data_IF_110058961715
#
_entry.id   IF_110058961715
#
_cell.length_a   1.000
_cell.length_b   1.000
_cell.length_c   1.000
_cell.angle_alpha   90.00
_cell.angle_beta   90.00
_cell.angle_gamma   90.00
#
_symmetry.space_group_name_H-M   'P 1'
#
loop_
_entity.id
_entity.type
_entity.pdbx_description
1 polymer ?
#
# COMPACT_ATOMS: atom_id res chain seq x y z
N UNK A 1 -36.61 9.21 -94.19
CA UNK A 1 -37.71 9.94 -94.71
C UNK A 1 -38.10 10.34 -93.97
N UNK A 2 -38.02 11.84 -93.71
CA UNK A 2 -39.55 12.59 -93.09
C UNK A 2 -38.77 12.60 -91.41
N UNK A 3 -38.25 14.36 -90.96
CA UNK A 3 -38.37 15.26 -91.05
C UNK A 3 -39.82 16.12 -90.03
N UNK A 4 -39.07 16.87 -89.25
CA UNK A 4 -40.08 17.98 -88.53
C UNK A 4 -40.05 17.94 -87.02
N UNK A 5 -40.30 18.70 -86.17
CA UNK A 5 -39.42 20.34 -86.48
C UNK A 5 -40.07 21.03 -84.41
N UNK A 6 -38.88 21.36 -84.46
CA UNK A 6 -39.17 22.89 -83.21
C UNK A 6 -40.55 22.88 -82.57
N UNK A 7 -40.63 22.80 -81.53
CA UNK A 7 -41.22 24.00 -80.88
C UNK A 7 -40.61 24.56 -79.59
N UNK A 8 -39.78 25.56 -79.39
CA UNK A 8 -39.58 26.32 -77.96
C UNK A 8 -40.59 26.96 -76.87
N UNK A 9 -40.24 26.87 -76.00
CA UNK A 9 -41.32 27.27 -74.68
C UNK A 9 -40.53 27.62 -73.58
N UNK A 10 -39.91 28.88 -73.44
CA UNK A 10 -39.52 29.69 -72.36
C UNK A 10 -40.23 29.34 -71.06
N UNK A 11 -39.70 28.60 -70.18
CA UNK A 11 -40.61 29.27 -68.43
C UNK A 11 -39.39 29.25 -67.75
N UNK A 12 -39.54 30.58 -67.03
CA UNK A 12 -38.45 31.07 -66.60
C UNK A 12 -38.99 30.27 -65.07
N UNK A 13 -38.00 29.17 -64.42
CA UNK A 13 -38.01 28.95 -62.81
C UNK A 13 -37.07 29.49 -62.01
N UNK A 14 -37.44 30.38 -60.78
CA UNK A 14 -36.57 31.15 -60.16
C UNK A 14 -36.29 29.65 -59.34
N UNK A 15 -35.03 30.00 -59.39
CA UNK A 15 -34.22 28.53 -58.53
C UNK A 15 -33.80 29.47 -57.05
N UNK A 16 -34.62 29.38 -56.05
CA UNK A 16 -33.77 29.41 -54.52
C UNK A 16 -32.73 28.99 -54.31
N UNK A 17 -31.78 29.07 -54.36
CA UNK A 17 -30.64 28.56 -53.70
C UNK A 17 -30.73 28.41 -52.19
N UNK A 18 -31.02 27.07 -51.23
CA UNK A 18 -30.99 26.75 -50.29
C UNK A 18 -29.54 26.92 -49.82
N UNK A 19 -28.88 27.55 -49.61
CA UNK A 19 -27.85 27.93 -48.99
C UNK A 19 -27.47 26.49 -47.49
N UNK A 20 -27.62 25.55 -47.45
CA UNK A 20 -26.68 24.53 -46.55
C UNK A 20 -25.57 24.52 -46.21
N UNK A 21 -25.62 25.59 -45.23
CA UNK A 21 -24.06 26.12 -44.31
C UNK A 21 -23.94 24.86 -43.79
N UNK A 22 -23.40 23.61 -43.93
CA UNK A 22 -22.64 22.41 -43.59
C UNK A 22 -21.73 23.14 -42.53
N UNK A 23 -22.10 23.27 -41.12
CA UNK A 23 -21.06 22.87 -40.13
C UNK A 23 -20.50 21.87 -40.13
N UNK A 24 -19.18 21.70 -41.15
CA UNK A 24 -17.96 21.04 -41.05
C UNK A 24 -17.62 21.59 -39.75
N UNK A 25 -17.63 20.43 -38.48
CA UNK A 25 -17.35 20.93 -37.13
C UNK A 25 -15.38 20.02 -37.74
N UNK A 26 -14.76 21.25 -37.70
CA UNK A 26 -13.53 20.75 -37.76
C UNK A 26 -13.15 19.54 -36.70
N UNK A 27 -12.39 17.96 -37.43
CA UNK A 27 -12.28 17.46 -36.82
C UNK A 27 -11.23 17.54 -35.63
N UNK A 28 -11.64 16.95 -34.21
CA UNK A 28 -11.40 17.20 -32.80
C UNK A 28 -9.62 17.06 -33.61
N UNK A 29 -8.69 17.65 -33.34
CA UNK A 29 -7.21 17.51 -33.59
C UNK A 29 -6.83 16.20 -32.97
N UNK A 30 -6.45 14.99 -33.18
CA UNK A 30 -5.95 14.14 -32.25
C UNK A 30 -4.70 14.63 -30.66
N UNK A 31 -4.82 14.54 -29.94
CA UNK A 31 -3.98 14.66 -28.84
C UNK A 31 -2.74 14.12 -29.48
N UNK A 32 -1.72 15.00 -28.83
CA UNK A 32 -0.37 14.40 -28.97
C UNK A 32 0.06 13.55 -28.65
N UNK A 33 0.87 12.62 -28.29
CA UNK A 33 0.93 11.35 -28.07
C UNK A 33 1.94 11.57 -26.48
N UNK A 34 1.16 11.38 -25.68
CA UNK A 34 2.02 11.26 -24.26
C UNK A 34 2.27 10.29 -23.40
N UNK A 35 3.71 10.35 -22.74
CA UNK A 35 4.06 9.15 -22.11
C UNK A 35 4.21 9.54 -20.80
N UNK A 36 3.33 8.92 -19.88
CA UNK A 36 3.84 9.31 -18.69
C UNK A 36 4.78 8.17 -17.97
N UNK A 37 5.83 8.67 -17.61
CA UNK A 37 6.22 7.16 -16.93
C UNK A 37 6.40 7.35 -15.10
N UNK A 38 6.32 6.33 -14.86
CA UNK A 38 6.27 5.66 -13.55
C UNK A 38 6.64 4.74 -12.83
N UNK A 39 7.59 4.97 -12.00
CA UNK A 39 8.70 4.93 -11.04
C UNK A 39 7.88 3.82 -9.69
N UNK A 40 7.68 2.76 -9.74
CA UNK A 40 7.16 2.10 -8.85
C UNK A 40 8.08 0.52 -8.19
N UNK A 41 7.19 0.15 -6.93
CA UNK A 41 7.97 -1.27 -6.41
C UNK A 41 6.67 -2.02 -6.52
N UNK A 42 7.14 -3.27 -5.98
CA UNK A 42 5.75 -4.41 -5.78
C UNK A 42 4.60 -4.14 -7.04
N UNK A 43 3.26 -4.63 -6.51
CA UNK A 43 2.94 -4.35 -7.19
C UNK A 43 1.83 -3.07 -7.18
N UNK A 44 1.77 -2.10 -6.86
CA UNK A 44 1.45 -1.04 -6.69
C UNK A 44 0.44 -0.69 -7.83
N UNK A 45 1.06 -0.13 -8.69
CA UNK A 45 0.07 0.02 -10.03
C UNK A 45 -0.47 -1.37 -10.93
N UNK A 46 -1.43 -2.05 -11.10
CA UNK A 46 -2.25 -2.79 -11.81
C UNK A 46 -3.02 -2.76 -13.12
N UNK A 47 -1.99 -3.91 -13.33
CA UNK A 47 -1.79 -3.84 -15.46
C UNK A 47 -3.95 -4.13 -15.72
N UNK A 48 -4.44 -4.22 -15.25
CA UNK A 48 -5.79 -4.08 -15.37
C UNK A 48 -6.88 -2.40 -15.61
N UNK A 49 -5.97 -2.00 -14.68
CA UNK A 49 -6.47 -0.32 -14.03
C UNK A 49 -5.29 0.53 -15.47
N UNK A 50 -4.09 -0.26 -15.61
CA UNK A 50 -3.35 0.81 -16.72
C UNK A 50 -4.24 0.64 -18.17
N UNK A 51 -4.65 -0.89 -18.59
CA UNK A 51 -5.58 -0.91 -19.53
C UNK A 51 -6.61 -0.32 -19.62
N UNK A 52 -7.26 -0.06 -18.53
CA UNK A 52 -8.63 0.54 -18.41
C UNK A 52 -8.37 2.19 -19.16
N UNK A 53 -7.23 2.47 -18.33
CA UNK A 53 -7.05 3.93 -18.06
C UNK A 53 -6.26 4.24 -19.56
N UNK A 54 -5.65 4.02 -20.70
CA UNK A 54 -5.28 3.86 -21.59
C UNK A 54 -6.49 3.28 -22.77
N UNK A 55 -7.24 2.43 -22.71
CA UNK A 55 -8.87 2.57 -23.27
C UNK A 55 -9.72 3.64 -23.19
N UNK A 56 -9.98 4.76 -22.32
CA UNK A 56 -10.72 5.66 -21.97
C UNK A 56 -9.68 6.93 -22.19
N UNK A 57 -8.03 6.68 -22.63
CA UNK A 57 -7.29 7.64 -22.65
C UNK A 57 -6.15 6.83 -24.22
N UNK A 58 -6.48 6.76 -25.31
CA UNK A 58 -5.41 6.08 -26.13
C UNK A 58 -4.47 7.14 -26.79
N UNK A 59 -4.56 8.42 -26.17
CA UNK A 59 -3.32 9.10 -26.40
C UNK A 59 -2.49 8.90 -25.61
N UNK A 60 -2.41 8.37 -24.11
CA UNK A 60 -1.79 7.89 -23.44
C UNK A 60 -0.99 6.77 -23.01
N UNK A 61 0.19 7.02 -23.09
CA UNK A 61 1.13 5.84 -22.83
C UNK A 61 1.42 6.04 -21.22
N UNK A 62 1.54 4.58 -20.59
CA UNK A 62 1.80 4.53 -19.06
C UNK A 62 3.32 3.25 -19.21
N UNK A 63 4.27 4.20 -18.92
CA UNK A 63 5.85 3.36 -19.15
C UNK A 63 5.92 3.01 -17.66
N UNK A 64 5.63 1.42 -17.09
CA UNK A 64 5.98 1.77 -15.76
C UNK A 64 7.13 0.99 -15.33
N UNK A 65 7.98 1.39 -14.55
CA UNK A 65 9.52 1.04 -14.59
C UNK A 65 9.19 0.16 -12.39
N UNK A 66 9.39 -0.84 -12.47
CA UNK A 66 8.87 -1.37 -11.05
C UNK A 66 10.96 -1.41 -11.04
N UNK A 67 11.34 -1.24 -9.46
CA UNK A 67 12.43 -1.34 -8.88
C UNK A 67 12.38 -1.94 -7.17
N UNK A 68 13.30 -2.48 -7.04
CA UNK A 68 13.46 -2.45 -5.24
C UNK A 68 13.06 -1.21 -4.39
N UNK A 69 12.31 -0.97 -3.18
CA UNK A 69 11.10 0.06 -2.73
C UNK A 69 12.66 0.98 -2.10
N UNK A 70 13.98 0.25 -1.47
CA UNK A 70 14.60 0.95 -0.46
C UNK A 70 15.87 1.55 -1.89
N UNK A 71 16.24 1.26 -2.82
CA UNK A 71 16.80 2.02 -4.18
C UNK A 71 15.83 2.73 -4.42
N UNK A 72 14.44 2.59 -4.79
CA UNK A 72 13.54 3.75 -5.40
C UNK A 72 12.84 4.96 -4.30
N UNK A 73 12.82 4.56 -3.49
CA UNK A 73 12.34 5.54 -2.24
C UNK A 73 13.69 6.74 -1.98
N UNK A 74 14.78 5.73 -1.68
CA UNK A 74 16.16 6.30 -1.92
C UNK A 74 17.18 6.79 -2.55
N UNK A 75 18.12 6.37 -3.07
CA UNK A 75 18.94 6.81 -3.78
C UNK A 75 18.45 7.29 -5.44
N UNK A 76 17.53 6.10 -6.13
CA UNK A 76 17.24 6.63 -7.03
C UNK A 76 16.43 8.13 -7.11
N UNK A 77 15.59 8.19 -5.68
CA UNK A 77 14.27 9.64 -5.83
C UNK A 77 15.60 10.90 -5.56
N UNK A 78 16.64 10.54 -4.49
CA UNK A 78 17.12 11.67 -4.19
C UNK A 78 17.90 12.36 -5.34
N UNK A 79 18.67 11.26 -5.99
CA UNK A 79 19.16 11.97 -7.73
C UNK A 79 18.38 12.13 -8.94
N UNK A 80 17.09 11.80 -8.61
CA UNK A 80 15.87 12.36 -9.56
C UNK A 80 15.74 14.26 -9.63
N UNK A 81 15.35 14.16 -7.23
CA UNK A 81 15.50 15.28 -7.08
C UNK A 81 15.69 16.56 -7.51
N UNK A 82 17.33 15.68 -7.11
CA UNK A 82 18.47 16.60 -7.32
C UNK A 82 19.35 17.27 -9.09
N UNK A 83 18.80 16.13 -9.74
CA UNK A 83 19.39 16.47 -11.01
C UNK A 83 18.07 17.09 -11.86
N UNK A 84 16.68 17.23 -11.46
CA UNK A 84 15.65 17.07 -11.84
C UNK A 84 14.94 17.01 -12.99
N UNK A 85 15.46 15.50 -13.22
CA UNK A 85 15.03 14.48 -14.25
C UNK A 85 14.53 13.13 -13.71
N UNK A 86 13.30 12.73 -14.27
CA UNK A 86 13.30 11.25 -13.92
C UNK A 86 11.73 11.24 -14.46
N UNK A 87 10.75 10.53 -13.36
CA UNK A 87 9.58 9.99 -13.77
C UNK A 87 8.21 11.49 -13.51
N UNK A 88 7.30 11.07 -13.88
CA UNK A 88 6.21 11.83 -13.86
C UNK A 88 5.43 11.65 -12.96
N UNK A 89 5.32 10.06 -12.04
CA UNK A 89 5.14 9.54 -11.01
C UNK A 89 5.87 8.84 -10.18
N UNK A 90 6.09 8.84 -8.98
CA UNK A 90 6.66 7.70 -8.03
C UNK A 90 5.94 7.58 -6.91
N UNK A 91 6.05 6.19 -6.60
CA UNK A 91 5.27 5.76 -5.51
C UNK A 91 6.08 6.34 -4.33
N UNK A 92 5.98 6.46 -3.67
CA UNK A 92 6.42 6.73 -1.83
C UNK A 92 5.88 6.20 -0.78
N UNK A 93 6.80 4.56 -0.70
CA UNK A 93 5.91 4.17 0.16
C UNK A 93 5.85 5.11 1.82
N UNK A 94 5.30 4.32 2.62
CA UNK A 94 5.00 4.80 4.13
C UNK A 94 6.44 5.20 4.83
N UNK A 95 7.54 4.46 5.07
CA UNK A 95 8.27 4.23 6.10
C UNK A 95 9.49 5.52 5.12
N UNK A 96 9.42 5.85 4.33
CA UNK A 96 9.61 7.25 3.20
C UNK A 96 9.01 8.19 3.36
N UNK A 97 7.96 8.45 4.33
CA UNK A 97 6.84 9.49 4.11
C UNK A 97 7.06 10.68 4.99
N UNK A 98 8.15 10.19 6.15
CA UNK A 98 8.34 11.32 7.26
C UNK A 98 10.28 12.14 6.19
N UNK A 99 11.00 11.14 5.73
CA UNK A 99 11.57 11.54 4.70
C UNK A 99 11.49 12.75 3.73
N UNK A 100 10.39 12.15 2.44
CA UNK A 100 9.97 12.55 1.76
C UNK A 100 9.45 14.13 2.18
N UNK A 101 8.42 14.20 3.37
CA UNK A 101 7.74 15.46 3.31
C UNK A 101 8.38 16.31 4.20
N UNK A 102 9.87 16.10 4.45
CA UNK A 102 10.55 17.17 5.18
C UNK A 102 11.39 18.16 3.43
N UNK A 103 11.05 17.20 2.40
CA UNK A 103 11.70 17.93 1.09
C UNK A 103 10.41 17.85 0.05
N UNK A 104 9.43 18.96 0.54
CA UNK A 104 8.27 19.13 -0.16
C UNK A 104 8.69 19.81 -1.68
N UNK A 105 9.47 20.45 -1.83
CA UNK A 105 9.96 20.94 -3.31
C UNK A 105 10.36 20.05 -4.00
N UNK A 106 10.70 18.72 -3.99
CA UNK A 106 10.94 17.61 -4.73
C UNK A 106 9.41 17.44 -5.16
N UNK A 107 8.51 17.92 -5.39
CA UNK A 107 7.23 17.52 -5.55
C UNK A 107 6.14 18.60 -6.35
N UNK A 108 5.32 18.35 -7.09
CA UNK A 108 4.42 19.65 -7.43
C UNK A 108 3.49 19.70 -5.71
N UNK A 109 2.80 20.66 -6.24
CA UNK A 109 1.73 21.08 -5.09
C UNK A 109 0.45 20.55 -5.80
N UNK A 110 0.01 19.66 -5.34
CA UNK A 110 -1.42 18.99 -6.30
C UNK A 110 -2.08 19.97 -5.75
N UNK A 111 -2.17 20.74 -5.05
CA UNK A 111 -3.07 21.66 -4.29
C UNK A 111 -3.43 22.71 -5.51
N UNK A 112 -2.57 22.87 -6.24
CA UNK A 112 -2.63 24.40 -7.41
C UNK A 112 -3.01 23.43 -8.58
N UNK A 113 -3.22 21.87 -9.06
CA UNK A 113 -3.58 21.97 -9.60
C UNK A 113 -5.02 21.37 -9.75
N UNK A 114 -5.47 21.20 -11.31
CA UNK A 114 -7.01 20.90 -11.29
C UNK A 114 -7.04 19.91 -12.17
N UNK A 115 -7.95 18.72 -12.33
CA UNK A 115 -8.32 17.69 -13.32
C UNK A 115 -9.05 18.41 -14.34
N UNK A 116 -8.31 17.94 -15.12
CA UNK A 116 -8.70 18.39 -16.89
C UNK A 116 -9.84 18.03 -17.17
N UNK A 117 -10.59 18.54 -18.21
CA UNK A 117 -12.09 17.99 -19.04
C UNK A 117 -11.47 16.48 -19.79
N UNK A 118 -10.41 16.55 -19.99
CA UNK A 118 -10.10 15.12 -20.68
C UNK A 118 -10.42 13.89 -19.31
N UNK A 119 -10.49 13.99 -18.39
CA UNK A 119 -10.80 12.91 -17.50
C UNK A 119 -12.26 12.68 -17.02
N UNK A 120 -13.12 13.64 -17.49
CA UNK A 120 -14.42 13.66 -17.25
C UNK A 120 -15.21 12.53 -17.66
N UNK A 121 -14.48 11.79 -18.98
CA UNK A 121 -15.14 10.44 -19.83
C UNK A 121 -14.79 9.36 -18.78
N UNK A 122 -14.03 9.38 -18.29
CA UNK A 122 -12.86 8.89 -17.16
C UNK A 122 -14.03 8.44 -15.81
N UNK A 123 -15.06 9.29 -15.63
CA UNK A 123 -15.76 9.79 -14.43
C UNK A 123 -15.56 10.37 -13.24
N UNK A 124 -14.32 11.39 -13.78
CA UNK A 124 -13.61 11.98 -12.46
C UNK A 124 -13.93 13.82 -13.31
N UNK A 125 -14.59 14.65 -12.29
CA UNK A 125 -15.05 15.71 -12.56
C UNK A 125 -13.82 16.91 -12.81
N UNK A 126 -14.16 17.56 -14.06
CA UNK A 126 -13.24 18.36 -14.34
C UNK A 126 -13.11 19.36 -12.97
N UNK A 127 -12.00 20.08 -13.11
CA UNK A 127 -11.46 21.35 -12.23
C UNK A 127 -11.67 21.27 -10.49
N UNK A 128 -11.03 19.77 -10.33
CA UNK A 128 -11.46 19.20 -8.85
C UNK A 128 -9.74 19.63 -8.57
N UNK A 129 -8.96 20.20 -7.37
CA UNK A 129 -7.92 20.30 -7.07
C UNK A 129 -7.52 19.12 -5.83
N UNK A 130 -6.35 18.41 -4.91
CA UNK A 130 -6.31 17.30 -4.22
C UNK A 130 -7.53 17.84 -2.90
N UNK A 131 -7.60 18.61 -2.39
CA UNK A 131 -8.26 19.05 -1.49
C UNK A 131 -9.78 18.46 -1.84
N UNK A 132 -9.93 18.70 -2.50
CA UNK A 132 -11.77 18.61 -3.30
C UNK A 132 -12.05 16.58 -2.91
N UNK A 133 -10.75 15.58 -3.25
CA UNK A 133 -10.85 14.40 -2.75
C UNK A 133 -10.85 14.25 -1.58
N UNK A 134 -9.80 15.16 -0.35
CA UNK A 134 -9.57 14.94 0.68
C UNK A 134 -10.45 14.08 1.48
N UNK A 135 -11.55 14.38 1.57
CA UNK A 135 -12.98 13.65 2.13
C UNK A 135 -13.07 12.27 1.61
N UNK A 136 -12.24 12.03 0.82
CA UNK A 136 -12.95 10.58 0.49
C UNK A 136 -12.08 9.35 0.81
N UNK A 137 -11.09 9.90 1.92
CA UNK A 137 -9.37 9.31 2.13
C UNK A 137 -9.78 8.99 3.80
N UNK A 138 -8.73 8.17 4.18
CA UNK A 138 -8.62 7.98 5.85
C UNK A 138 -7.84 9.69 5.99
N UNK A 139 -8.39 10.51 7.12
CA UNK A 139 -7.22 11.49 7.49
C UNK A 139 -6.07 11.17 7.72
N UNK A 140 -5.30 10.35 8.60
CA UNK A 140 -3.94 9.94 8.80
C UNK A 140 -3.62 9.68 7.73
N UNK A 141 -4.14 8.64 6.53
CA UNK A 141 -3.12 8.27 5.30
C UNK A 141 -3.18 9.42 4.53
N UNK A 142 -4.23 10.23 4.45
CA UNK A 142 -4.19 11.83 3.46
C UNK A 142 -2.62 12.71 4.16
N UNK A 143 -2.75 12.65 5.46
CA UNK A 143 -1.88 13.89 6.11
C UNK A 143 -0.32 13.07 5.63
N UNK A 144 0.17 11.60 5.35
CA UNK A 144 1.48 11.51 5.21
C UNK A 144 1.51 11.60 3.40
N UNK A 145 0.65 12.18 2.64
CA UNK A 145 1.10 12.12 1.61
C UNK A 145 1.27 13.49 1.59
N UNK A 146 1.13 14.63 2.52
CA UNK A 146 1.52 15.86 2.63
C UNK A 146 2.93 16.43 3.73
N UNK A 147 3.60 17.21 2.91
CA UNK A 147 4.69 17.78 2.98
C UNK A 147 4.39 19.08 4.22
N UNK A 148 5.69 18.85 5.10
CA UNK A 148 5.80 20.20 6.40
C UNK A 148 5.29 21.42 6.24
N UNK A 149 5.24 21.72 4.78
CA UNK A 149 4.71 23.09 4.35
C UNK A 149 3.45 23.07 3.98
N UNK A 150 2.58 22.14 4.03
CA UNK A 150 1.27 22.15 3.95
C UNK A 150 1.02 21.76 2.51
N UNK A 151 1.91 21.33 1.23
CA UNK A 151 2.02 21.01 0.40
C UNK A 151 1.09 19.38 -0.07
N UNK A 152 0.07 19.17 -0.85
CA UNK A 152 -0.32 18.15 -1.23
C UNK A 152 0.48 17.07 -1.82
N UNK A 153 1.40 16.23 -1.80
CA UNK A 153 2.35 16.03 -2.74
C UNK A 153 2.07 14.53 -3.65
N UNK A 154 1.05 14.39 -3.06
CA UNK A 154 -0.06 12.82 -3.80
C UNK A 154 -1.20 12.05 -2.86
N UNK A 155 -1.75 11.10 -3.77
CA UNK A 155 -2.68 10.59 -3.16
C UNK A 155 -2.57 9.42 -2.48
N UNK A 156 -2.91 8.71 -1.23
CA UNK A 156 -2.79 7.54 -0.86
C UNK A 156 -2.98 6.38 -1.39
N UNK A 157 -2.74 5.24 -1.64
CA UNK A 157 -3.28 4.41 -2.84
C UNK A 157 -4.00 2.95 -2.06
N UNK A 158 -3.56 2.42 -0.47
CA UNK A 158 -4.11 1.92 0.19
C UNK A 158 -3.18 2.34 1.42
N UNK A 159 -4.10 1.04 2.50
CA UNK A 159 -3.71 0.60 3.53
C UNK A 159 -3.33 -0.34 4.17
N UNK A 160 -2.27 -0.84 4.89
CA UNK A 160 -1.73 -2.10 5.42
C UNK A 160 -2.17 -2.13 7.05
N UNK A 161 -3.39 -2.20 6.94
CA UNK A 161 -4.06 -2.44 8.32
C UNK A 161 -3.93 -4.25 8.41
N UNK A 162 -3.44 -4.01 9.75
CA UNK A 162 -2.54 -5.76 10.30
C UNK A 162 -3.63 -6.65 10.56
N UNK A 163 -4.05 -7.86 10.25
CA UNK A 163 -4.63 -8.83 10.87
C UNK A 163 -3.51 -10.38 10.95
N UNK A 164 -4.08 -11.09 11.18
CA UNK A 164 -3.33 -13.23 11.96
C UNK A 164 -3.92 -13.59 10.71
N UNK A 165 -3.29 -13.57 9.55
CA UNK A 165 -3.30 -15.02 8.44
C UNK A 165 -2.70 -15.79 9.28
N UNK A 166 -3.38 -17.17 9.34
CA UNK A 166 -2.79 -18.54 9.92
C UNK A 166 -3.78 -19.76 9.00
N UNK A 167 -3.40 -20.91 9.01
CA UNK A 167 -3.52 -21.94 8.78
C UNK A 167 -4.34 -22.91 9.30
N UNK A 168 -5.68 -22.88 8.84
CA UNK A 168 -6.59 -23.56 9.20
C UNK A 168 -6.57 -25.03 9.66
N UNK A 169 -5.77 -25.42 8.61
CA UNK A 169 -5.22 -27.37 8.74
C UNK A 169 -4.00 -27.25 9.39
N UNK A 170 -3.25 -26.94 9.97
CA UNK A 170 -2.31 -26.75 10.79
C UNK A 170 -2.56 -26.10 12.11
N UNK A 171 -3.73 -25.94 12.25
CA UNK A 171 -4.03 -25.36 13.21
C UNK A 171 -4.66 -26.48 14.18
N UNK A 172 -5.74 -27.06 13.36
CA UNK A 172 -6.14 -28.35 13.26
C UNK A 172 -5.16 -29.07 13.70
N UNK A 173 -4.33 -29.67 12.98
CA UNK A 173 -3.39 -30.82 13.38
C UNK A 173 -3.01 -30.77 14.83
N UNK A 174 -2.31 -29.44 15.45
CA UNK A 174 -2.17 -28.78 16.52
C UNK A 174 -3.70 -29.40 17.46
N UNK A 175 -4.51 -29.06 17.34
CA UNK A 175 -5.80 -29.47 18.26
C UNK A 175 -5.86 -27.88 19.22
N UNK A 176 -5.67 -27.27 18.53
CA UNK A 176 -6.39 -25.93 18.22
C UNK A 176 -7.41 -25.69 17.89
N UNK A 177 -8.12 -24.26 18.43
CA UNK A 177 -9.43 -23.85 17.53
C UNK A 177 -9.11 -23.48 15.74
N UNK A 178 -9.94 -23.90 14.95
CA UNK A 178 -9.94 -23.66 13.95
C UNK A 178 -11.07 -22.39 12.97
N UNK A 179 -12.17 -21.97 13.74
CA UNK A 179 -13.11 -21.03 13.46
C UNK A 179 -12.10 -19.58 14.26
N UNK A 180 -12.12 -18.69 12.80
CA UNK A 180 -11.91 -17.36 13.30
C UNK A 180 -11.61 -16.42 14.08
N UNK A 181 -13.30 -16.84 14.98
CA UNK A 181 -13.65 -16.05 16.02
C UNK A 181 -12.91 -16.69 17.30
N UNK A 182 -13.30 -17.87 17.37
CA UNK A 182 -12.33 -19.00 18.26
C UNK A 182 -10.43 -18.68 18.40
N UNK A 183 -9.92 -18.28 17.13
CA UNK A 183 -9.08 -18.20 17.39
C UNK A 183 -8.45 -17.03 17.98
N UNK A 184 -9.25 -15.90 17.33
CA UNK A 184 -8.86 -14.65 17.69
C UNK A 184 -8.85 -14.55 19.08
N UNK A 185 -9.91 -15.31 19.81
CA UNK A 185 -9.64 -15.35 21.37
C UNK A 185 -8.77 -16.31 21.70
N UNK A 186 -7.92 -16.67 21.39
CA UNK A 186 -6.82 -17.55 21.69
C UNK A 186 -5.38 -16.16 22.12
N UNK A 187 -5.86 -15.36 21.44
CA UNK A 187 -4.71 -14.51 22.00
C UNK A 187 -5.06 -12.27 21.96
N UNK A 188 -6.14 -12.63 22.74
CA UNK A 188 -6.13 -11.32 23.49
C UNK A 188 -4.65 -9.61 23.38
N UNK A 189 -3.76 -10.29 23.96
CA UNK A 189 -2.44 -9.80 23.95
C UNK A 189 -1.68 -10.66 23.34
N UNK A 190 -0.43 -9.95 23.03
CA UNK A 190 0.75 -10.62 22.59
C UNK A 190 1.57 -11.70 23.83
N UNK A 191 1.17 -11.46 25.03
CA UNK A 191 1.88 -12.62 25.66
C UNK A 191 0.81 -13.74 25.60
N UNK A 192 0.08 -13.52 25.33
CA UNK A 192 -1.22 -15.11 24.75
C UNK A 192 -1.02 -15.29 23.89
N UNK A 193 -0.47 -14.35 22.23
CA UNK A 193 -0.04 -15.25 21.04
C UNK A 193 1.46 -15.58 21.52
N UNK A 194 2.20 -15.01 22.44
CA UNK A 194 3.27 -16.09 22.60
C UNK A 194 3.14 -17.22 22.98
N UNK A 195 2.05 -17.42 24.04
CA UNK A 195 1.65 -18.75 25.07
C UNK A 195 1.21 -20.07 23.77
N UNK A 196 0.56 -19.59 22.55
CA UNK A 196 -0.33 -20.03 21.47
C UNK A 196 0.75 -20.26 20.84
N UNK A 197 1.53 -19.70 20.83
CA UNK A 197 2.84 -20.24 19.48
C UNK A 197 3.92 -21.45 20.54
N UNK A 198 3.64 -21.34 22.05
CA UNK A 198 4.38 -22.02 22.53
C UNK A 198 3.61 -23.43 22.60
N UNK A 199 2.54 -23.36 23.23
CA UNK A 199 1.52 -24.61 22.37
C UNK A 199 1.50 -24.92 21.21
N UNK A 200 1.36 -24.45 20.10
CA UNK A 200 1.57 -24.94 19.00
C UNK A 200 2.66 -25.64 18.84
N UNK A 201 4.33 -25.36 18.55
CA UNK A 201 5.46 -25.92 18.67
C UNK A 201 5.25 -27.14 19.80
N UNK A 202 4.88 -27.02 21.07
CA UNK A 202 5.02 -28.28 21.61
C UNK A 202 4.09 -29.60 21.06
N UNK A 203 2.92 -28.90 19.98
CA UNK A 203 2.60 -30.24 19.58
C UNK A 203 3.33 -30.52 17.89
N UNK A 204 4.30 -29.68 17.55
CA UNK A 204 4.80 -30.61 16.17
C UNK A 204 5.72 -31.59 16.45
N UNK A 205 5.91 -32.50 15.48
CA UNK A 205 6.44 -33.94 15.59
C UNK A 205 7.93 -33.65 15.60
N UNK A 206 8.96 -34.50 16.14
CA UNK A 206 10.50 -34.35 16.22
C UNK A 206 10.56 -34.07 14.80
N UNK A 207 10.01 -34.79 13.53
CA UNK A 207 10.67 -34.02 12.14
C UNK A 207 10.66 -32.43 12.21
N UNK A 208 8.93 -32.51 12.76
CA UNK A 208 8.88 -30.56 12.08
C UNK A 208 10.08 -29.76 12.69
N UNK A 209 9.89 -30.24 13.79
CA UNK A 209 10.97 -29.80 14.58
C UNK A 209 12.75 -29.29 14.09
N UNK A 210 12.98 -31.06 14.07
CA UNK A 210 14.05 -30.84 13.13
C UNK A 210 14.17 -30.25 11.98
N UNK A 211 12.65 -30.02 10.72
CA UNK A 211 12.95 -29.29 9.45
C UNK A 211 12.56 -27.42 10.51
N UNK A 212 12.80 -27.12 11.20
CA UNK A 212 12.77 -25.66 11.58
C UNK A 212 11.51 -25.27 11.38
N UNK A 213 10.29 -25.75 11.56
CA UNK A 213 8.84 -25.28 11.34
C UNK A 213 8.34 -24.71 12.81
N UNK A 214 7.76 -23.83 12.72
CA UNK A 214 7.24 -22.70 13.99
C UNK A 214 5.75 -22.35 13.63
N UNK A 215 5.44 -21.94 14.65
CA UNK A 215 3.89 -21.20 14.90
C UNK A 215 4.14 -20.00 13.91
N UNK A 216 4.91 -18.81 14.12
CA UNK A 216 5.00 -17.52 13.08
C UNK A 216 5.93 -17.98 12.32
N UNK A 217 5.81 -16.99 10.87
CA UNK A 217 7.00 -16.81 10.17
C UNK A 217 8.03 -16.34 10.97
N UNK A 218 8.60 -14.93 10.91
CA UNK A 218 9.44 -14.67 11.79
C UNK A 218 9.01 -13.82 12.97
N UNK A 219 9.48 -14.20 14.30
CA UNK A 219 9.19 -13.66 15.52
C UNK A 219 9.64 -12.28 15.41
N UNK A 220 10.27 -11.32 14.78
CA UNK A 220 11.08 -10.01 14.45
C UNK A 220 9.69 -9.34 14.24
N UNK A 221 8.88 -9.74 13.24
CA UNK A 221 7.29 -9.25 12.49
C UNK A 221 6.70 -8.51 13.71
N UNK A 222 6.83 -9.14 14.95
CA UNK A 222 6.15 -8.75 15.82
C UNK A 222 6.40 -6.79 16.38
N UNK A 223 8.07 -6.64 16.18
CA UNK A 223 8.18 -4.98 16.52
C UNK A 223 7.44 -4.05 15.91
N UNK A 224 7.04 -4.51 14.18
CA UNK A 224 6.57 -3.77 13.64
C UNK A 224 5.02 -3.64 13.84
N UNK A 225 4.44 -4.82 14.21
CA UNK A 225 3.23 -4.49 14.70
C UNK A 225 2.94 -4.02 16.20
N UNK A 226 3.55 -4.24 17.01
CA UNK A 226 3.65 -3.57 18.50
C UNK A 226 3.60 -2.26 18.29
N UNK A 227 5.06 -1.30 17.30
CA UNK A 227 4.85 -0.29 17.45
C UNK A 227 3.65 0.78 16.81
N UNK A 228 3.50 0.26 15.79
CA UNK A 228 1.89 0.62 15.07
C UNK A 228 0.96 0.56 16.17
N UNK A 229 0.60 0.06 16.69
CA UNK A 229 -0.17 0.19 17.93
C UNK A 229 -0.21 1.05 18.91
N UNK A 230 0.88 2.24 18.59
CA UNK A 230 0.97 3.22 20.22
C UNK A 230 0.07 4.20 19.33
N UNK A 231 0.65 5.32 19.77
CA UNK A 231 0.28 6.85 19.10
C UNK A 231 2.06 7.11 18.61
N UNK A 232 2.97 7.22 19.24
CA UNK A 232 3.81 7.58 19.01
C UNK A 232 5.23 6.26 18.62
N UNK A 233 6.08 6.59 17.74
CA UNK A 233 6.88 5.89 17.53
C UNK A 233 8.50 6.56 18.02
N UNK A 234 9.51 6.72 17.04
CA UNK A 234 10.36 7.68 16.98
C UNK A 234 10.46 9.06 17.32
N UNK A 235 9.74 9.77 16.98
CA UNK A 235 8.93 10.98 17.35
C UNK A 235 8.49 11.09 18.19
N UNK A 236 8.22 12.06 18.83
CA UNK A 236 6.73 12.78 19.63
C UNK A 236 5.89 13.53 18.31
N UNK A 237 4.79 13.09 18.83
CA UNK A 237 3.24 13.45 18.26
C UNK A 237 2.80 14.44 18.95
N UNK A 238 3.10 15.18 19.42
CA UNK A 238 2.41 16.24 20.39
C UNK A 238 1.79 17.90 19.57
N UNK A 239 2.25 17.65 18.05
CA UNK A 239 1.84 18.93 17.17
C UNK A 239 2.92 20.07 17.43
N UNK A 240 3.54 19.97 18.72
CA UNK A 240 4.52 21.30 19.37
C UNK A 240 6.11 21.00 19.04
N UNK A 241 5.91 19.85 18.71
CA UNK A 241 7.77 19.28 18.76
C UNK A 241 7.93 18.19 17.65
N UNK A 242 7.47 18.00 16.21
CA UNK A 242 7.31 17.17 15.24
C UNK A 242 8.37 16.56 15.38
N UNK A 243 9.27 17.18 15.30
CA UNK A 243 11.35 16.43 14.99
C UNK A 243 11.76 16.07 16.57
N UNK A 244 10.97 16.28 17.64
CA UNK A 244 11.52 15.82 19.21
C UNK A 244 11.69 14.36 18.79
N UNK A 245 13.43 13.48 18.83
CA UNK A 245 13.51 12.13 18.70
C UNK A 245 12.86 11.70 20.28
N UNK A 246 12.24 10.47 20.63
CA UNK A 246 11.97 9.94 21.72
C UNK A 246 12.44 8.44 21.55
N UNK A 247 13.42 8.01 20.32
CA UNK A 247 13.49 6.52 20.52
C UNK A 247 13.94 5.93 21.58
N UNK A 248 14.76 6.21 22.09
CA UNK A 248 15.18 5.82 23.66
C UNK A 248 14.59 6.12 24.73
N UNK A 249 13.52 7.20 25.25
CA UNK A 249 12.23 7.17 26.47
C UNK A 249 11.21 6.81 25.80
N UNK A 250 11.01 6.46 24.76
CA UNK A 250 9.56 5.95 24.39
C UNK A 250 9.19 4.20 25.06
N UNK A 251 8.07 4.55 26.18
CA UNK A 251 7.71 3.44 26.64
C UNK A 251 7.49 2.56 25.49
N UNK A 252 6.70 2.54 24.02
CA UNK A 252 6.38 1.90 23.33
C UNK A 252 7.27 1.32 22.48
N UNK A 253 8.57 1.86 22.59
CA UNK A 253 9.55 1.61 22.00
C UNK A 253 10.17 0.33 22.91
N UNK A 254 10.37 0.56 24.02
CA UNK A 254 10.83 -0.74 24.60
C UNK A 254 9.78 -2.04 25.03
N UNK A 255 8.45 -1.37 24.90
CA UNK A 255 7.64 -2.57 24.71
C UNK A 255 7.92 -3.43 24.23
N UNK A 256 7.87 -2.71 22.64
CA UNK A 256 7.63 -3.73 21.32
C UNK A 256 9.11 -4.45 21.45
N UNK A 257 10.40 -3.99 21.86
CA UNK A 257 11.58 -4.76 21.31
C UNK A 257 11.46 -5.84 22.48
N UNK A 258 11.06 -5.49 24.28
CA UNK A 258 10.70 -6.56 24.60
C UNK A 258 10.41 -8.05 24.45
N UNK A 259 8.61 -7.81 24.30
CA UNK A 259 8.23 -8.21 23.40
C UNK A 259 8.74 -9.09 22.61
N UNK A 260 9.14 -8.60 21.91
CA UNK A 260 9.69 -9.42 20.02
C UNK A 260 10.97 -10.10 21.06
N UNK A 261 11.82 -9.80 21.65
CA UNK A 261 12.79 -10.21 22.29
C UNK A 261 12.24 -12.18 23.23
N UNK A 262 11.32 -11.80 24.21
CA UNK A 262 10.43 -12.44 24.57
C UNK A 262 9.63 -14.05 23.38
N UNK A 263 9.00 -13.32 22.34
CA UNK A 263 8.68 -14.49 21.06
C UNK A 263 10.30 -15.02 20.50
N UNK A 264 11.15 -14.30 20.37
CA UNK A 264 12.31 -15.03 19.81
C UNK A 264 13.03 -16.07 20.55
N UNK A 265 13.04 -15.80 22.06
CA UNK A 265 13.82 -16.61 22.92
C UNK A 265 12.79 -17.94 23.23
N UNK A 266 11.64 -17.76 23.45
CA UNK A 266 10.43 -19.07 23.47
C UNK A 266 10.16 -19.50 21.99
N UNK A 267 11.24 -19.06 20.96
CA UNK A 267 11.29 -19.78 19.55
C UNK A 267 10.39 -20.35 19.16
N UNK A 268 9.10 -18.96 19.08
CA UNK A 268 7.92 -19.82 18.42
C UNK A 268 7.94 -19.08 16.68
N UNK A 269 9.03 -18.35 16.06
CA UNK A 269 9.21 -18.26 14.99
C UNK A 269 9.72 -19.26 14.42
N UNK A 270 9.89 -19.24 12.84
CA UNK A 270 10.88 -20.16 11.73
C UNK A 270 12.06 -19.14 12.35
N UNK A 271 13.36 -19.12 11.65
CA UNK A 271 14.51 -18.36 11.55
C UNK A 271 14.50 -18.28 9.73
N UNK A 272 13.83 -18.47 9.14
CA UNK A 272 12.93 -17.51 8.07
C UNK A 272 13.27 -16.26 7.95
N UNK A 273 13.96 -16.04 6.34
CA UNK A 273 13.86 -14.27 6.45
C UNK A 273 12.84 -14.30 5.36
N UNK A 274 11.68 -12.88 5.83
CA UNK A 274 11.02 -12.70 4.87
C UNK A 274 11.32 -12.60 3.46
N UNK A 275 10.47 -12.70 1.95
CA UNK A 275 10.21 -12.25 0.86
C UNK A 275 11.58 -13.24 0.42
N UNK A 276 12.40 -14.08 1.20
CA UNK A 276 13.16 -14.91 0.62
C UNK A 276 12.56 -16.44 -0.27
N UNK A 277 13.31 -17.10 -0.99
CA UNK A 277 12.38 -18.40 -1.76
C UNK A 277 12.08 -19.09 -0.79
N UNK A 278 13.31 -19.24 0.12
CA UNK A 278 12.51 -20.46 1.79
C UNK A 278 11.07 -19.87 2.17
N UNK A 279 10.80 -19.04 2.43
CA UNK A 279 9.82 -18.22 3.07
C UNK A 279 8.38 -18.62 2.08
N UNK A 280 8.65 -18.11 0.99
CA UNK A 280 8.15 -18.31 -0.31
C UNK A 280 7.05 -19.76 -0.42
N UNK A 281 7.96 -20.63 -0.49
CA UNK A 281 8.20 -22.10 -0.15
C UNK A 281 7.49 -22.33 0.96
N UNK A 282 7.78 -22.20 1.80
CA UNK A 282 7.51 -22.10 3.29
C UNK A 282 5.55 -22.31 3.45
N UNK A 283 4.92 -20.75 2.81
CA UNK A 283 3.82 -20.78 2.88
C UNK A 283 2.56 -21.68 2.63
N UNK A 284 2.96 -22.31 1.00
CA UNK A 284 2.71 -23.57 0.65
C UNK A 284 2.96 -24.81 1.30
N UNK A 285 3.96 -25.05 2.05
CA UNK A 285 4.81 -26.25 2.49
C UNK A 285 3.99 -26.49 4.19
N UNK A 286 3.44 -24.98 4.35
CA UNK A 286 3.22 -25.23 6.09
C UNK A 286 4.38 -24.84 6.76
N UNK A 287 5.98 -24.31 6.89
CA UNK A 287 6.44 -24.40 7.58
C UNK A 287 6.05 -23.43 8.79
N UNK A 288 5.27 -22.71 8.66
CA UNK A 288 4.92 -21.58 9.46
C UNK A 288 2.92 -21.82 9.58
N UNK A 289 2.84 -21.58 10.69
CA UNK A 289 1.16 -21.71 11.13
C UNK A 289 0.54 -20.34 11.10
N UNK A 290 1.37 -18.80 10.68
CA UNK A 290 0.74 -17.26 11.30
C UNK A 290 1.65 -16.57 10.62
N UNK A 291 1.12 -15.69 9.90
CA UNK A 291 1.84 -14.62 9.34
C UNK A 291 0.89 -13.58 10.10
N UNK A 292 1.59 -12.18 10.21
CA UNK A 292 1.02 -10.96 11.07
C UNK A 292 1.29 -9.86 9.04
N UNK A 293 -0.38 -10.24 9.24
CA UNK A 293 -0.59 -10.12 7.63
C UNK A 293 -1.13 -8.80 7.13
N UNK A 294 -1.03 -7.49 7.07
CA UNK A 294 -1.12 -6.55 6.28
C UNK A 294 -2.17 -7.36 5.09
N UNK A 295 -3.13 -6.11 4.63
CA UNK A 295 -3.98 -6.81 3.48
C UNK A 295 -3.65 -7.33 2.17
N UNK A 296 -2.59 -6.10 1.74
CA UNK A 296 -1.85 -6.37 0.65
C UNK A 296 -1.33 -7.97 0.91
N UNK A 297 -0.71 -8.35 2.04
CA UNK A 297 -0.34 -9.75 1.90
C UNK A 297 -1.03 -10.90 1.54
N UNK A 298 -2.52 -11.30 1.34
CA UNK A 298 -3.68 -11.64 1.08
C UNK A 298 -3.17 -12.19 -0.57
N UNK A 299 -3.02 -11.23 -1.30
CA UNK A 299 -2.83 -11.42 -2.73
C UNK A 299 -1.42 -12.34 -2.59
N UNK A 300 0.16 -11.97 -2.00
CA UNK A 300 0.78 -12.62 -1.74
C UNK A 300 0.87 -13.72 -1.60
N UNK A 301 0.11 -14.22 -0.09
CA UNK A 301 0.30 -15.69 0.03
C UNK A 301 -0.93 -16.44 -1.50
N UNK A 302 -1.43 -15.87 -2.00
CA UNK A 302 -2.35 -16.53 -3.21
C UNK A 302 -1.18 -17.08 -4.34
N UNK A 303 -0.28 -15.53 -4.72
CA UNK A 303 0.39 -15.98 -5.62
C UNK A 303 1.26 -17.18 -5.21
N UNK A 304 2.10 -17.13 -3.89
CA UNK A 304 2.95 -17.70 -3.51
C UNK A 304 2.77 -19.42 -3.20
N UNK A 305 1.37 -19.20 -2.75
CA UNK A 305 1.08 -21.00 -1.90
C UNK A 305 -0.66 -21.35 -2.97
N UNK A 306 -0.67 -21.01 -4.17
CA UNK A 306 -1.91 -21.30 -4.65
C UNK A 306 -2.97 -22.93 -4.14
N UNK A 307 -1.72 -23.94 -4.20
CA UNK A 307 -2.36 -25.00 -3.30
C UNK A 307 -2.61 -25.09 -2.14
N UNK A 308 -3.22 -23.78 -1.90
CA UNK A 308 -3.09 -24.01 -0.20
C UNK A 308 -4.75 -23.15 -0.32
N UNK A 309 -5.60 -23.10 -1.18
CA UNK A 309 -6.85 -22.74 -1.20
C UNK A 309 -7.84 -23.05 -0.22
N UNK A 310 -8.46 -22.13 0.66
CA UNK A 310 -9.17 -22.71 1.80
C UNK A 310 -8.85 -23.23 2.68
N UNK A 311 -7.46 -23.22 3.03
CA UNK A 311 -6.42 -23.77 4.14
C UNK A 311 -5.93 -22.51 4.87
N UNK A 312 -6.54 -21.21 5.10
CA UNK A 312 -5.88 -20.17 4.97
C UNK A 312 -7.35 -19.27 5.59
N UNK A 313 -7.18 -18.74 7.07
CA UNK A 313 -8.12 -17.99 7.22
C UNK A 313 -7.88 -16.27 8.10
N UNK A 314 -8.50 -15.47 8.16
CA UNK A 314 -8.02 -14.41 8.79
C UNK A 314 -8.54 -14.46 9.97
N UNK A 315 -7.54 -13.89 11.03
CA UNK A 315 -7.96 -13.52 12.90
C UNK A 315 -7.43 -12.22 13.36
N UNK A 316 -8.33 -11.92 14.19
CA UNK A 316 -7.78 -10.45 14.92
C UNK A 316 -6.50 -10.64 15.07
N UNK A 317 -6.05 -9.48 15.15
CA UNK A 317 -4.65 -9.10 15.84
C UNK A 317 -4.85 -9.02 16.91
N UNK A 318 -3.32 -9.50 17.75
CA UNK A 318 -3.39 -9.05 19.78
C UNK A 318 -3.17 -7.55 19.77
N UNK A 319 -4.70 -7.46 20.35
CA UNK A 319 -4.52 -5.68 21.07
C UNK A 319 -5.26 -4.88 20.02
N UNK A 320 -5.50 -5.68 19.19
CA UNK A 320 -6.01 -4.99 17.60
C UNK A 320 -5.73 -3.63 16.89
N UNK A 321 -6.38 -3.22 15.72
CA UNK A 321 -5.52 -2.25 14.99
C UNK A 321 -4.01 -2.29 14.73
N UNK A 322 -3.46 -1.54 13.93
CA UNK A 322 -1.90 -1.79 13.32
C UNK A 322 -2.21 -1.73 12.14
N UNK A 323 -1.47 -0.67 11.16
CA UNK A 323 -0.81 -0.52 10.08
C UNK A 323 0.56 -1.15 9.93
N UNK A 324 0.61 -1.70 8.21
CA UNK A 324 2.41 -1.99 8.07
C UNK A 324 2.16 -1.90 6.58
N UNK A 325 2.85 -0.63 6.12
CA UNK A 325 2.88 -0.76 4.81
C UNK A 325 2.20 0.85 4.55
N UNK A 326 2.03 0.79 2.57
CA UNK A 326 0.73 1.90 2.23
C UNK A 326 1.89 2.70 1.60
N UNK A 327 1.11 3.26 0.37
CA UNK A 327 2.12 3.81 -0.59
C UNK A 327 1.24 5.17 -1.10
N UNK A 328 1.90 6.40 -1.07
CA UNK A 328 1.34 7.21 -1.79
C UNK A 328 1.79 7.53 -3.35
N UNK A 329 0.98 7.93 -4.40
CA UNK A 329 1.55 8.16 -5.54
C UNK A 329 1.57 9.66 -5.52
N UNK A 330 2.95 9.70 -6.25
CA UNK A 330 3.55 11.27 -6.31
C UNK A 330 3.65 11.95 -7.60
N UNK A 331 3.74 13.15 -7.22
CA UNK A 331 4.24 13.72 -8.58
C UNK A 331 4.96 14.92 -8.51
N UNK A 332 6.17 14.63 -8.51
CA UNK A 332 7.90 15.08 -9.07
C UNK A 332 7.44 16.46 -9.31
N UNK A 333 7.98 17.50 -8.75
CA UNK A 333 8.53 19.39 -9.60
C UNK A 333 9.16 18.83 -10.48
N UNK A 334 9.92 17.78 -11.24
CA UNK A 334 10.19 17.77 -12.48
C UNK A 334 9.80 17.22 -13.80
N UNK A 335 8.37 16.57 -12.91
CA UNK A 335 7.71 16.14 -13.76
C UNK A 335 7.62 16.35 -15.38
N UNK A 336 7.64 16.55 -16.43
CA UNK A 336 7.07 16.40 -17.53
C UNK A 336 5.78 16.73 -17.89
N UNK A 337 4.98 15.34 -17.86
CA UNK A 337 4.00 15.60 -18.39
C UNK A 337 2.54 15.64 -16.72
N UNK A 338 3.15 16.53 -15.87
CA UNK A 338 2.52 16.47 -14.78
C UNK A 338 0.98 16.91 -14.32
N UNK A 339 0.41 17.04 -15.20
CA UNK A 339 -0.69 17.03 -15.94
C UNK A 339 -1.61 16.23 -15.73
N UNK A 340 -1.05 15.16 -16.74
CA UNK A 340 -1.83 14.01 -17.14
C UNK A 340 -1.43 12.77 -16.58
N UNK A 341 -0.12 13.42 -15.11
CA UNK A 341 -0.13 12.56 -13.89
C UNK A 341 -1.17 12.55 -13.18
N UNK A 342 -1.25 13.67 -12.33
CA UNK A 342 -2.70 14.36 -11.60
C UNK A 342 -3.54 13.80 -12.12
N UNK A 343 -4.22 14.04 -13.75
CA UNK A 343 -5.26 13.59 -14.05
C UNK A 343 -5.33 12.22 -13.83
N UNK A 344 -4.41 10.85 -14.01
CA UNK A 344 -4.14 9.47 -13.96
C UNK A 344 -4.24 8.98 -12.32
N UNK A 345 -3.32 9.92 -11.60
CA UNK A 345 -3.38 9.95 -9.91
C UNK A 345 -4.80 9.88 -9.31
N UNK A 346 -5.86 10.64 -10.39
CA UNK A 346 -7.27 11.19 -9.50
C UNK A 346 -8.48 10.44 -9.97
N UNK A 347 -7.84 9.76 -11.44
CA UNK A 347 -8.65 8.54 -11.41
C UNK A 347 -8.42 7.40 -11.09
N UNK A 348 -7.33 6.84 -11.20
CA UNK A 348 -6.81 5.62 -10.25
C UNK A 348 -6.72 5.41 -8.87
N UNK A 349 -6.77 6.20 -8.26
CA UNK A 349 -7.44 6.50 -6.75
C UNK A 349 -8.70 6.87 -6.35
N UNK A 350 -9.03 6.89 -7.06
CA UNK A 350 -10.96 7.46 -7.27
C UNK A 350 -11.59 6.37 -6.55
N UNK A 351 -12.29 6.46 -5.67
CA UNK A 351 -12.73 5.01 -4.93
C UNK A 351 -13.37 4.11 -5.38
N UNK A 352 -13.69 3.69 -6.73
CA UNK A 352 -14.27 3.29 -7.50
C UNK A 352 -13.31 2.05 -7.77
N UNK A 353 -11.70 2.95 -8.28
CA UNK A 353 -11.05 2.03 -8.70
C UNK A 353 -10.29 1.62 -7.43
N UNK A 354 -10.01 1.89 -6.24
CA UNK A 354 -9.68 1.32 -4.97
C UNK A 354 -10.56 -0.12 -4.63
N UNK A 355 -11.44 0.24 -4.96
CA UNK A 355 -12.24 -1.02 -4.76
C UNK A 355 -12.62 -2.63 -5.72
N UNK A 356 -12.21 -2.01 -7.31
CA UNK A 356 -11.45 -3.01 -7.76
C UNK A 356 -10.26 -3.08 -7.81
N UNK A 357 -9.20 -2.60 -7.01
CA UNK A 357 -8.15 -3.16 -6.63
C UNK A 357 -7.96 -4.36 -5.54
N UNK A 358 -8.73 -3.50 -4.57
CA UNK A 358 -9.41 -4.68 -3.42
C UNK A 358 -9.66 -6.36 -3.86
N UNK A 359 -11.12 -6.00 -4.50
CA UNK A 359 -11.41 -7.26 -4.85
C UNK A 359 -10.12 -8.13 -5.46
N UNK A 360 -9.32 -7.84 -6.21
CA UNK A 360 -8.93 -8.19 -7.10
C UNK A 360 -7.35 -8.84 -6.82
N UNK A 361 -6.71 -7.40 -5.90
CA UNK A 361 -5.22 -7.31 -5.70
C UNK A 361 -4.80 -7.90 -4.47
N UNK A 362 -6.24 -7.54 -3.71
CA UNK A 362 -5.84 -7.80 -1.88
C UNK A 362 -5.32 -5.91 -1.43
N UNK A 363 -5.31 -4.98 -1.92
CA UNK A 363 -4.72 -3.78 -2.08
C UNK A 363 -6.38 -3.06 -0.83
N UNK A 364 -5.61 -2.87 0.26
CA UNK A 364 -7.21 -2.30 1.35
C UNK A 364 -7.12 -0.94 1.26
N UNK A 365 -8.15 -0.31 0.60
CA UNK A 365 -8.65 0.94 0.07
C UNK A 365 -8.27 1.69 1.68
N UNK A 366 -7.56 2.97 0.88
CA UNK A 366 -7.17 4.23 1.62
C UNK A 366 -8.49 5.33 1.70
N UNK A 367 -9.66 5.06 0.66
CA UNK A 367 -10.89 5.73 0.84
C UNK A 367 -11.89 5.15 1.63
N UNK A 368 -12.14 5.87 2.32
CA UNK A 368 -12.77 5.42 4.01
C UNK A 368 -13.90 5.98 3.66
N UNK A 369 -14.45 6.49 2.85
CA UNK A 369 -15.71 6.15 2.09
C UNK A 369 -16.76 4.76 1.62
N UNK A 370 -15.61 4.21 1.01
CA UNK A 370 -15.90 2.21 1.27
C UNK A 370 -16.18 2.24 2.39
N UNK A 371 -15.42 2.47 3.44
CA UNK A 371 -16.23 1.64 4.79
C UNK A 371 -17.14 1.46 5.29
N UNK A 372 -18.52 2.02 4.48
CA UNK A 372 -20.12 1.81 4.91
C UNK A 372 -20.20 1.20 3.44
N UNK A 373 -19.51 0.59 2.87
CA UNK A 373 -19.98 0.42 1.37
C UNK A 373 -20.45 -1.40 1.40
N UNK A 374 -21.59 -1.89 1.53
CA UNK A 374 -21.62 -3.05 1.36
C UNK A 374 -20.89 -3.83 0.18
N UNK A 375 -20.26 -3.18 -0.66
CA UNK A 375 -19.19 -4.10 -2.01
C UNK A 375 -18.35 -4.23 -1.46
N UNK A 376 -17.82 -3.27 -0.16
CA UNK A 376 -16.65 -3.40 0.35
C UNK A 376 -16.67 -4.98 1.70
N UNK A 377 -18.05 -4.47 2.67
CA UNK A 377 -17.97 -4.99 3.66
C UNK A 377 -18.40 -6.62 3.42
N UNK A 378 -19.14 -6.85 2.21
CA UNK A 378 -19.58 -8.29 2.21
C UNK A 378 -18.71 -9.04 1.37
N UNK A 379 -17.20 -8.29 0.77
CA UNK A 379 -16.76 -9.26 -0.11
C UNK A 379 -15.84 -10.16 0.97
N UNK A 380 -16.16 -11.77 0.39
CA UNK A 380 -15.62 -12.67 0.74
C UNK A 380 -14.42 -13.16 -0.03
N UNK A 381 -13.32 -13.56 0.84
CA UNK A 381 -12.16 -14.29 -0.15
C UNK A 381 -11.87 -15.68 0.16
N UNK A 382 -12.79 -17.10 -1.33
CA UNK A 382 -12.57 -18.31 -1.54
C UNK A 382 -11.18 -18.16 -0.67
N UNK A 383 -9.89 -18.29 -1.05
CA UNK A 383 -8.62 -18.87 -0.76
C UNK A 383 -8.61 -18.59 0.96
N UNK A 384 -9.25 -17.45 1.45
CA UNK A 384 -9.29 -17.46 2.72
C UNK A 384 -10.19 -17.80 3.72
N UNK A 385 -11.11 -18.67 2.99
CA UNK A 385 -12.25 -19.81 3.43
C UNK A 385 -13.23 -18.69 3.78
N UNK A 386 -13.62 -18.06 2.93
CA UNK A 386 -14.90 -17.34 2.71
C UNK A 386 -14.40 -16.07 3.97
N UNK A 387 -13.36 -15.52 4.30
CA UNK A 387 -13.25 -14.48 5.12
C UNK A 387 -13.81 -13.53 4.69
N UNK A 388 -14.88 -12.80 5.53
CA UNK A 388 -15.25 -11.49 4.98
C UNK A 388 -14.18 -10.35 5.15
N UNK A 389 -13.40 -10.44 4.37
CA UNK A 389 -11.96 -9.54 4.29
C UNK A 389 -11.93 -8.23 4.33
N UNK A 390 -13.31 -7.93 3.44
CA UNK A 390 -13.76 -6.48 3.33
C UNK A 390 -13.73 -5.69 5.28
N UNK A 391 -14.92 -6.35 5.65
CA UNK A 391 -15.38 -5.86 7.10
C UNK A 391 -13.83 -6.13 7.68
N UNK A 392 -13.51 -7.13 8.09
CA UNK A 392 -11.88 -7.70 9.32
C UNK A 392 -11.34 -6.49 8.99
N UNK A 393 -10.57 -6.15 8.26
CA UNK A 393 -10.09 -5.18 7.76
C UNK A 393 -10.54 -3.69 7.95
N UNK A 394 -11.54 -4.04 7.63
CA UNK A 394 -12.15 -2.39 7.55
C UNK A 394 -12.32 -2.31 9.50
N UNK A 395 -12.61 -3.13 10.39
CA UNK A 395 -12.91 -3.14 11.93
C UNK A 395 -11.59 -3.25 12.12
N UNK A 396 -10.00 -3.47 11.71
CA UNK A 396 -8.76 -3.40 11.93
C UNK A 396 -8.18 -2.02 12.14
N UNK A 397 -8.24 -1.61 10.69
CA UNK A 397 -8.04 0.32 10.11
C UNK A 397 -8.84 1.35 11.29
N UNK A 398 -10.15 1.06 11.19
CA UNK A 398 -10.60 2.13 12.35
C UNK A 398 -10.01 1.93 13.64
N UNK A 399 -9.15 1.01 14.01
CA UNK A 399 -8.34 1.26 15.25
C UNK A 399 -7.29 1.60 15.24
N UNK A 400 -6.62 2.31 14.05
CA UNK A 400 -4.99 2.75 13.85
C UNK A 400 -5.07 3.91 14.71
N UNK A 401 -4.53 4.14 15.25
CA UNK A 401 -4.05 5.14 15.91
C UNK A 401 -2.80 6.02 15.21
N UNK A 402 -3.04 7.26 14.66
CA UNK A 402 -1.92 7.94 13.69
C UNK A 402 -1.03 8.14 14.67
N UNK A 403 0.03 8.08 13.53
CA UNK A 403 1.63 8.26 14.42
C UNK A 403 2.34 8.95 13.53
N UNK A 404 3.14 9.96 13.87
CA UNK A 404 4.19 11.08 13.36
C UNK A 404 5.25 10.10 12.84
N UNK A 405 5.41 10.31 10.98
CA UNK A 405 6.42 9.78 11.15
C UNK A 405 7.77 10.71 10.33
N UNK A 406 8.84 11.03 10.98
CA UNK A 406 9.50 11.60 10.86
C UNK A 406 11.33 11.81 10.27
N UNK A 407 11.80 12.54 9.64
CA UNK A 407 12.68 12.12 8.74
C UNK A 407 13.45 10.63 8.64
N UNK A 408 14.18 10.46 10.09
CA UNK A 408 14.85 9.40 10.01
C UNK A 408 14.16 8.16 10.26
N UNK A 409 13.02 7.64 10.25
CA UNK A 409 12.11 6.61 10.75
C UNK A 409 12.68 5.51 10.08
N UNK A 410 12.92 5.79 8.77
CA UNK A 410 13.36 4.12 8.11
C UNK A 410 15.19 3.71 8.97
N UNK A 411 15.73 4.91 8.93
CA UNK A 411 17.50 4.71 9.48
C UNK A 411 16.87 3.72 10.73
N UNK A 412 16.40 4.28 11.46
CA UNK A 412 16.49 3.96 13.16
C UNK A 412 15.61 2.70 12.77
N UNK A 413 14.49 2.05 12.01
CA UNK A 413 13.53 1.02 11.98
C UNK A 413 14.81 -0.35 11.47
N UNK A 414 15.71 0.21 10.66
CA UNK A 414 17.04 -0.51 10.19
C UNK A 414 17.41 -0.54 11.57
N UNK A 415 17.70 -0.27 11.84
CA UNK A 415 18.82 -0.05 13.19
C UNK A 415 18.16 -1.25 14.10
N UNK A 416 17.19 -0.51 14.55
CA UNK A 416 16.29 -1.68 15.66
C UNK A 416 16.20 -3.03 14.57
N UNK A 417 16.00 -3.60 13.47
CA UNK A 417 15.94 -4.81 13.19
C UNK A 417 17.25 -5.05 12.76
N UNK A 418 18.28 -4.49 13.10
CA UNK A 418 19.43 -5.22 12.92
C UNK A 418 20.16 -5.87 14.25
N UNK A 419 19.07 -5.07 15.37
CA UNK A 419 19.29 -5.65 16.66
C UNK A 419 18.65 -6.91 16.75
N UNK A 420 17.56 -6.69 16.89
CA UNK A 420 16.50 -8.40 16.60
C UNK A 420 17.80 -8.85 16.06
N UNK A 421 17.79 -8.99 14.75
CA UNK A 421 18.78 -10.10 14.34
C UNK A 421 20.00 -10.22 14.61
N UNK A 422 20.97 -9.63 15.64
CA UNK A 422 21.67 -10.04 16.15
C UNK A 422 20.90 -10.75 17.49
N UNK A 423 20.21 -11.01 18.20
CA UNK A 423 19.90 -11.68 19.24
C UNK A 423 18.97 -12.76 18.42
N UNK A 424 18.32 -12.84 17.65
CA UNK A 424 17.91 -13.72 16.52
C UNK A 424 18.89 -14.78 15.85
N UNK A 425 19.79 -14.08 15.76
CA UNK A 425 20.95 -15.17 15.58
C UNK A 425 22.21 -15.42 16.71
N UNK A 426 21.41 -15.82 18.39
CA UNK A 426 22.29 -15.06 18.98
C UNK A 426 23.85 -14.98 19.55
N UNK A 427 24.19 -14.18 18.26
CA UNK A 427 25.54 -13.03 18.30
C UNK A 427 25.71 -11.94 19.37
N UNK A 428 24.28 -11.99 20.44
CA UNK A 428 24.23 -11.10 21.01
C UNK A 428 23.34 -11.61 22.07
N UNK A 429 23.21 -10.81 23.34
CA UNK A 429 22.28 -10.87 24.87
C UNK A 429 21.01 -9.72 24.15
N UNK A 430 20.15 -9.89 24.46
CA UNK A 430 19.30 -8.29 24.27
C UNK A 430 19.62 -7.59 24.88
N UNK A 431 20.27 -6.96 25.93
CA UNK A 431 20.66 -6.27 26.52
C UNK A 431 22.01 -5.23 25.71
N UNK A 432 22.90 -6.29 25.55
CA UNK A 432 24.37 -5.89 24.63
C UNK A 432 23.69 -5.78 23.21
N UNK A 433 22.56 -6.05 22.46
CA UNK A 433 22.15 -5.67 21.57
C UNK A 433 21.56 -4.44 21.18
N UNK A 434 20.56 -4.09 22.42
CA UNK A 434 20.16 -2.42 22.41
C UNK A 434 20.76 -1.99 22.83
N UNK A 435 22.15 -2.26 23.18
CA UNK A 435 23.36 -1.12 23.34
C UNK A 435 24.14 -0.85 22.42
N UNK A 436 24.22 -1.65 21.71
CA UNK A 436 24.67 -1.44 19.98
C UNK A 436 23.89 -0.85 19.18
N UNK A 437 22.34 -0.76 19.44
CA UNK A 437 21.09 -0.23 18.59
C UNK A 437 20.99 1.45 18.84
N UNK A 438 21.19 1.35 20.74
CA UNK A 438 21.53 2.76 20.64
C UNK A 438 22.73 3.88 20.28
N UNK A 439 23.69 2.90 20.05
CA UNK A 439 25.17 3.67 18.90
C UNK A 439 24.47 3.85 17.80
N UNK A 440 23.64 2.48 17.33
CA UNK A 440 23.84 2.91 15.69
C UNK A 440 22.69 3.98 15.38
N UNK A 441 21.78 4.27 16.01
CA UNK A 441 20.37 5.16 15.65
C UNK A 441 21.76 6.67 16.26
N UNK A 442 22.24 6.61 17.21
CA UNK A 442 23.14 8.27 17.24
C UNK A 442 23.91 8.44 16.39
N UNK A 443 24.71 7.47 15.43
CA UNK A 443 25.64 7.79 14.18
C UNK A 443 24.54 8.35 12.99
N UNK A 444 23.23 7.57 12.98
CA UNK A 444 22.37 8.06 12.08
C UNK A 444 21.95 9.24 12.41
N UNK A 445 22.09 9.71 13.12
CA UNK A 445 21.04 10.75 13.67
C UNK A 445 22.61 12.25 13.35
N UNK A 446 23.59 11.80 13.78
CA UNK A 446 24.63 12.94 13.66
C UNK A 446 25.33 12.54 11.80
N UNK A 447 25.07 11.91 11.28
CA UNK A 447 25.31 12.26 9.98
C UNK A 447 24.29 12.88 8.99
#
# INVERSE_FOLDING_TARGET
MRKKTIFKGSIAATSAAILAAGLLGTPARAADPVTITIWTFGDVIQRQLVQEYKNLHPEITLQIKKSDLDPLNGTNMVTACTSKTGPDIVAVEVQYSGYWRSYPKCFTDLRKMKTSEANVAAGVPAGKTALDFKKNYLPWRWEQGVGYDDSVMGFPTDVGGLEVAYRVDLFKKAGLPTERGAVGKLWPTWDKFIATGVKYNSKLSAADKKAGKGFIDNAGTLYAAIMNQGTEKYYRNDGTDAGKLIYDTNPQVKLAWNTTIKATEAGIGTRIGQYTSDWNIGMNKGTFATILAPAWMMDYIKQQAPDTTGKWDIADLPGGGGNQGGTQLTVPSYAEHAQEAYDFIAWYLAPEQELKVFKTYGLFPAASVLYKDPALLDYKDPFFNNAPVGKIYSEGVLKVKPIFEGKLQRAIDQAIGAGLGRVAAKKMTAAKSWAQVIVDIKKVINN
#
